data_IF_081992939992
#
_entry.id   IF_081992939992
#
_cell.length_a   1.000
_cell.length_b   1.000
_cell.length_c   1.000
_cell.angle_alpha   90.00
_cell.angle_beta   90.00
_cell.angle_gamma   90.00
#
_symmetry.space_group_name_H-M   'P 1'
#
loop_
_entity.id
_entity.type
_entity.pdbx_description
1 polymer ?
#
# COMPACT_ATOMS: atom_id res chain seq x y z
N UNK A 1 -16.39 -7.43 24.83
CA UNK A 1 -17.38 -7.35 23.89
C UNK A 1 -16.39 -6.25 22.47
N UNK A 2 -15.47 -5.47 23.07
CA UNK A 2 -14.95 -4.45 22.24
C UNK A 2 -13.80 -4.98 21.24
N UNK A 3 -13.33 -6.05 20.80
CA UNK A 3 -12.84 -6.65 20.14
C UNK A 3 -13.68 -7.69 19.02
N UNK A 4 -14.30 -8.36 19.45
CA UNK A 4 -15.32 -8.73 17.85
C UNK A 4 -15.49 -7.93 16.93
N UNK A 5 -16.58 -7.29 17.51
CA UNK A 5 -16.52 -6.01 16.45
C UNK A 5 -15.99 -5.08 15.69
N UNK A 6 -14.36 -5.28 16.19
CA UNK A 6 -13.70 -4.42 15.34
C UNK A 6 -12.82 -5.55 14.31
N UNK A 7 -13.04 -7.12 14.45
CA UNK A 7 -12.55 -7.75 13.91
C UNK A 7 -13.68 -8.33 12.47
N UNK A 8 -14.87 -7.93 12.81
CA UNK A 8 -15.47 -8.19 12.20
C UNK A 8 -16.02 -7.13 11.38
N UNK A 9 -15.69 -5.92 11.75
CA UNK A 9 -15.83 -4.90 10.45
C UNK A 9 -14.16 -4.69 9.77
N UNK A 10 -13.60 -4.91 10.08
CA UNK A 10 -12.34 -5.19 9.36
C UNK A 10 -12.35 -6.63 8.23
N UNK A 11 -13.08 -7.38 8.61
CA UNK A 11 -13.12 -8.90 7.82
C UNK A 11 -14.27 -7.95 6.28
N UNK A 12 -15.54 -7.38 6.78
CA UNK A 12 -16.00 -6.49 6.08
C UNK A 12 -15.87 -5.73 4.96
N UNK A 13 -14.92 -4.76 5.52
CA UNK A 13 -13.92 -3.86 5.23
C UNK A 13 -13.18 -4.37 3.85
N UNK A 14 -12.47 -5.45 4.39
CA UNK A 14 -11.75 -6.25 3.43
C UNK A 14 -12.51 -6.87 2.38
N UNK A 15 -13.70 -7.95 2.63
CA UNK A 15 -14.50 -8.32 1.64
C UNK A 15 -15.37 -7.26 0.84
N UNK A 16 -15.70 -6.19 1.32
CA UNK A 16 -16.15 -4.94 0.66
C UNK A 16 -14.88 -4.43 -0.33
N UNK A 17 -13.45 -4.37 -0.05
CA UNK A 17 -12.51 -3.84 -0.93
C UNK A 17 -12.26 -5.19 -1.95
N UNK A 18 -12.66 -6.11 -1.91
CA UNK A 18 -12.28 -7.25 -2.75
C UNK A 18 -13.49 -7.47 -3.91
N UNK A 19 -14.82 -6.76 -3.11
CA UNK A 19 -16.02 -6.72 -4.26
C UNK A 19 -16.38 -5.44 -4.95
N UNK A 20 -15.76 -4.29 -4.51
CA UNK A 20 -15.65 -3.01 -4.78
C UNK A 20 -14.58 -2.91 -5.55
N UNK A 21 -13.50 -3.27 -5.16
CA UNK A 21 -12.30 -2.74 -6.47
C UNK A 21 -12.23 -2.73 -7.38
N UNK A 22 -12.40 -1.75 -7.84
CA UNK A 22 -11.86 -1.53 -9.55
C UNK A 22 -10.39 -2.47 -9.38
N UNK A 23 -10.49 -3.17 -10.82
CA UNK A 23 -9.14 -4.09 -11.30
C UNK A 23 -8.10 -2.62 -11.36
N UNK A 24 -6.84 -3.34 -11.05
CA UNK A 24 -5.72 -2.56 -11.36
C UNK A 24 -5.77 -2.04 -12.73
N UNK A 25 -6.20 -2.54 -13.47
CA UNK A 25 -5.92 -1.81 -14.84
C UNK A 25 -7.47 -0.84 -14.91
N UNK A 26 -8.33 -1.18 -14.34
CA UNK A 26 -9.82 0.23 -14.23
C UNK A 26 -9.30 0.64 -13.20
N UNK A 27 -8.27 1.06 -12.33
CA UNK A 27 -8.11 2.05 -11.76
C UNK A 27 -7.41 3.49 -12.80
N UNK A 28 -8.05 4.83 -12.46
CA UNK A 28 -7.45 5.81 -13.54
C UNK A 28 -6.26 6.07 -13.55
N UNK A 29 -5.33 5.94 -12.60
CA UNK A 29 -3.75 6.42 -12.48
C UNK A 29 -3.16 5.12 -13.52
N UNK A 30 -3.75 4.01 -13.58
CA UNK A 30 -3.22 2.89 -14.66
C UNK A 30 -3.86 2.97 -15.68
N UNK A 31 -5.19 3.63 -16.56
CA UNK A 31 -5.40 3.64 -17.35
C UNK A 31 -4.18 4.23 -18.70
N UNK A 32 -3.93 3.54 -19.75
CA UNK A 32 -3.36 4.04 -20.71
C UNK A 32 -1.62 3.46 -20.38
N UNK A 33 -1.34 2.65 -19.11
CA UNK A 33 -0.07 1.64 -19.07
C UNK A 33 -0.17 0.32 -19.31
N UNK A 34 0.65 0.13 -20.25
CA UNK A 34 1.60 -1.90 -19.96
C UNK A 34 1.48 -2.29 -18.93
N UNK A 35 1.52 -3.59 -18.27
CA UNK A 35 1.84 -4.01 -17.30
C UNK A 35 3.32 -3.76 -16.50
N UNK A 36 3.87 -3.63 -17.95
CA UNK A 36 4.90 -3.41 -17.45
C UNK A 36 5.74 -2.16 -17.18
N UNK A 37 5.01 -0.96 -17.82
CA UNK A 37 5.38 0.01 -17.11
C UNK A 37 4.27 0.59 -16.16
N UNK A 38 3.53 -0.48 -15.45
CA UNK A 38 3.19 -0.21 -14.58
C UNK A 38 4.32 -0.82 -12.85
N UNK A 39 4.64 -1.96 -13.63
CA UNK A 39 5.52 -2.68 -13.20
C UNK A 39 6.66 -1.81 -12.47
N UNK A 40 7.68 -1.55 -13.46
CA UNK A 40 8.59 0.18 -13.39
C UNK A 40 8.41 1.07 -12.55
N UNK A 41 7.25 1.56 -12.69
CA UNK A 41 6.86 2.83 -11.93
C UNK A 41 6.77 2.75 -10.63
N UNK A 42 6.07 1.57 -9.98
CA UNK A 42 6.17 0.50 -8.49
C UNK A 42 7.42 0.09 -7.77
N UNK A 43 8.50 -0.23 -9.16
CA UNK A 43 10.23 -0.15 -8.81
C UNK A 43 10.95 0.80 -8.55
N UNK A 44 10.42 2.15 -9.44
CA UNK A 44 10.91 3.01 -8.93
C UNK A 44 10.50 3.94 -7.44
N UNK A 45 9.41 3.62 -7.10
CA UNK A 45 9.18 4.15 -5.94
C UNK A 45 9.21 3.24 -5.02
N UNK A 46 9.18 2.32 -4.97
CA UNK A 46 9.85 1.27 -4.14
C UNK A 46 11.73 1.95 -3.70
N UNK A 47 12.30 1.89 -4.67
CA UNK A 47 14.16 2.31 -4.67
C UNK A 47 13.70 3.47 -4.05
N UNK A 48 13.19 4.90 -4.40
CA UNK A 48 13.14 5.69 -3.83
C UNK A 48 12.71 5.66 -2.53
N UNK A 49 11.50 5.05 -2.16
CA UNK A 49 11.43 4.89 -0.81
C UNK A 49 12.25 4.25 0.41
N UNK A 50 12.93 3.31 -0.70
CA UNK A 50 13.70 2.85 0.12
C UNK A 50 15.37 3.63 0.34
N UNK A 51 15.67 4.87 -0.46
CA UNK A 51 16.53 5.75 -0.20
C UNK A 51 15.96 6.24 0.71
N UNK A 52 15.37 7.18 0.34
CA UNK A 52 14.34 8.06 1.46
C UNK A 52 14.26 7.05 3.14
N UNK A 53 14.07 5.96 3.58
CA UNK A 53 14.86 5.50 4.68
C UNK A 53 15.31 5.43 4.90
N UNK A 54 16.57 5.21 4.03
CA UNK A 54 18.07 5.37 4.43
C UNK A 54 18.23 6.79 5.04
N UNK A 55 17.78 7.52 4.35
CA UNK A 55 18.37 8.97 5.01
C UNK A 55 17.53 9.36 5.90
N UNK A 56 16.07 9.24 6.11
CA UNK A 56 15.82 9.43 7.14
C UNK A 56 16.16 8.79 8.42
N UNK A 57 16.72 7.95 8.51
CA UNK A 57 17.65 6.62 8.96
C UNK A 57 19.22 7.19 9.68
N UNK A 58 19.35 7.90 8.52
CA UNK A 58 20.87 8.54 8.84
C UNK A 58 20.52 9.95 9.38
N UNK A 59 19.70 10.50 9.12
CA UNK A 59 19.40 11.82 9.54
C UNK A 59 18.09 11.70 11.41
N UNK A 60 18.79 10.30 11.74
CA UNK A 60 17.96 10.47 13.29
C UNK A 60 16.81 10.70 13.64
N UNK A 61 15.92 10.87 12.39
CA UNK A 61 14.42 10.68 12.20
C UNK A 61 13.99 9.12 12.22
N UNK A 62 13.45 8.87 13.31
CA UNK A 62 12.83 7.54 13.47
C UNK A 62 11.36 7.15 12.56
N UNK A 63 11.39 7.20 11.29
CA UNK A 63 10.19 7.41 10.76
C UNK A 63 9.58 5.86 10.85
N UNK A 64 8.83 5.62 11.62
CA UNK A 64 7.67 4.42 11.88
C UNK A 64 7.35 3.97 10.81
N UNK A 65 7.64 2.26 10.98
CA UNK A 65 7.02 1.94 9.56
C UNK A 65 6.36 0.45 10.08
N UNK A 66 5.54 0.35 10.92
CA UNK A 66 4.05 -0.31 11.25
C UNK A 66 4.83 -2.05 10.84
N UNK A 67 5.59 -2.82 11.79
CA UNK A 67 5.37 -4.47 11.88
C UNK A 67 3.93 -4.67 12.64
N UNK A 68 3.11 -5.21 12.26
CA UNK A 68 2.13 -5.66 12.80
C UNK A 68 2.37 -6.64 14.06
N UNK A 69 1.88 -6.01 15.25
CA UNK A 69 2.47 -7.14 16.23
C UNK A 69 0.83 -7.54 16.97
#
# INVERSE_FOLDING_TARGET
MTRGNQRDLVRAKAMKKEKSGKSASDQDGNKGLTLEQRKQRDADRMREKQLKKIQDKEAGGGGGGGGNK
#
